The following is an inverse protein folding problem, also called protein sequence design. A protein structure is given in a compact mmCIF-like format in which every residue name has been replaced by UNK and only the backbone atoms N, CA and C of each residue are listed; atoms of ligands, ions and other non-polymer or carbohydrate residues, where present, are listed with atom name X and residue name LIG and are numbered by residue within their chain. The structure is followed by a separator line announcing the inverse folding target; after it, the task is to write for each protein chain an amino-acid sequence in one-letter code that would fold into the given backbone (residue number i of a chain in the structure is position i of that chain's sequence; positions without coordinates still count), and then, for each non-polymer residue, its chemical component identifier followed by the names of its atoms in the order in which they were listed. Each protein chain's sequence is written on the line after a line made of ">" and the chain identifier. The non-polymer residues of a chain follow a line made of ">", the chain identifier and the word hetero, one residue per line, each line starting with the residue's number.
data_IF_794619714610
#
_entry.id   IF_794619714610
#
_cell.length_a   1.000
_cell.length_b   1.000
_cell.length_c   1.000
_cell.angle_alpha   90.00
_cell.angle_beta   90.00
_cell.angle_gamma   90.00
#
_symmetry.space_group_name_H-M   'P 1'
#
loop_
_entity.id
_entity.type
_entity.pdbx_description
1 polymer ?
#
# COMPACT_ATOMS: atom_id res chain seq x y z
N UNK A 1 -10.36 12.47 -32.38
CA UNK A 1 -10.72 13.15 -30.89
C UNK A 1 -9.09 13.62 -30.29
N UNK A 2 -9.16 14.56 -30.39
CA UNK A 2 -7.92 14.94 -29.42
C UNK A 2 -7.37 14.24 -28.21
N UNK A 3 -5.88 14.02 -27.92
CA UNK A 3 -5.88 12.99 -26.65
C UNK A 3 -5.87 14.30 -25.46
N UNK A 4 -6.47 14.18 -24.64
CA UNK A 4 -6.66 15.25 -23.45
C UNK A 4 -4.60 15.34 -22.87
N UNK A 5 -4.37 16.61 -23.04
CA UNK A 5 -3.00 17.10 -22.96
C UNK A 5 -3.03 16.42 -21.27
N UNK A 6 -1.18 16.16 -21.30
CA UNK A 6 -1.46 15.83 -19.41
C UNK A 6 -1.71 17.11 -18.88
N UNK A 7 -2.22 16.69 -17.28
CA UNK A 7 -2.03 17.54 -16.33
C UNK A 7 -0.68 17.57 -15.51
N UNK A 8 -0.76 19.11 -15.38
CA UNK A 8 0.50 19.21 -14.49
C UNK A 8 0.31 18.31 -13.34
N UNK A 9 2.06 18.21 -12.12
CA UNK A 9 2.25 17.09 -11.46
C UNK A 9 1.04 17.80 -10.66
N UNK A 10 1.46 19.17 -10.49
CA UNK A 10 0.78 19.68 -9.02
C UNK A 10 -0.39 19.62 -9.35
N UNK A 11 -1.09 19.87 -10.28
CA UNK A 11 -2.83 19.47 -10.28
C UNK A 11 -3.34 18.16 -9.58
N UNK A 12 -2.02 17.01 -10.29
CA UNK A 12 -2.81 15.83 -9.82
C UNK A 12 -2.83 15.83 -8.32
N UNK A 13 -1.28 15.97 -7.85
CA UNK A 13 -1.30 15.98 -6.03
C UNK A 13 -2.40 16.75 -5.44
N UNK A 14 -3.09 17.92 -5.75
CA UNK A 14 -3.81 18.94 -4.88
C UNK A 14 -5.21 18.44 -5.21
N UNK A 15 -5.68 17.33 -6.63
CA UNK A 15 -6.80 16.47 -6.79
C UNK A 15 -6.52 15.00 -5.82
N UNK A 16 -5.74 14.67 -5.83
CA UNK A 16 -5.96 13.57 -4.69
C UNK A 16 -5.70 13.94 -3.44
N UNK A 17 -5.13 15.24 -2.83
CA UNK A 17 -5.25 15.76 -1.71
C UNK A 17 -6.79 16.03 -1.35
N UNK A 18 -7.76 16.36 -2.26
CA UNK A 18 -8.72 16.77 -1.87
C UNK A 18 -9.89 15.53 -1.65
N UNK A 19 -9.14 14.46 -2.65
CA UNK A 19 -9.84 13.54 -2.94
C UNK A 19 -10.12 12.65 -1.54
N UNK A 20 -8.63 12.58 -0.88
CA UNK A 20 -8.43 11.91 0.51
C UNK A 20 -9.27 12.63 1.54
N UNK A 21 -9.31 14.10 1.41
CA UNK A 21 -10.12 15.01 2.56
C UNK A 21 -11.51 15.02 2.37
N UNK A 22 -11.98 14.54 1.38
CA UNK A 22 -13.82 14.08 0.89
C UNK A 22 -13.90 12.67 1.01
N UNK A 23 -13.68 11.76 1.41
CA UNK A 23 -13.66 10.67 1.81
C UNK A 23 -15.19 10.99 2.86
N UNK A 24 -16.11 10.41 2.44
CA UNK A 24 -17.18 9.94 3.81
C UNK A 24 -17.16 8.43 3.55
N UNK A 25 -17.70 7.58 4.71
CA UNK A 25 -17.51 5.99 4.70
C UNK A 25 -16.86 5.09 3.53
N UNK A 26 -15.50 5.62 3.71
CA UNK A 26 -15.02 4.97 3.06
C UNK A 26 -14.61 5.18 1.28
N UNK A 27 -15.34 6.09 0.78
CA UNK A 27 -15.44 6.21 -0.41
C UNK A 27 -15.38 7.71 -0.48
N UNK A 28 -14.31 8.03 -1.76
CA UNK A 28 -14.21 9.27 -1.99
C UNK A 28 -15.43 9.79 -2.62
N UNK A 29 -15.20 11.36 -2.97
CA UNK A 29 -16.39 12.38 -3.14
C UNK A 29 -16.19 13.07 -4.70
N UNK A 30 -15.95 12.21 -5.60
CA UNK A 30 -15.64 12.49 -6.96
C UNK A 30 -16.15 13.34 -7.62
N UNK A 31 -17.49 13.62 -7.26
CA UNK A 31 -18.37 14.35 -7.69
C UNK A 31 -18.24 15.99 -7.06
N UNK A 32 -18.15 16.15 -6.22
CA UNK A 32 -17.81 17.23 -5.11
C UNK A 32 -15.77 17.13 -5.83
N UNK A 33 -15.05 17.01 -5.63
CA UNK A 33 -13.39 16.95 -6.38
C UNK A 33 -13.85 17.80 -7.89
N UNK A 34 -14.39 17.14 -8.89
CA UNK A 34 -14.15 17.27 -9.94
C UNK A 34 -15.24 18.39 -10.13
N UNK A 35 -16.06 18.88 -9.55
CA UNK A 35 -16.82 20.24 -9.32
C UNK A 35 -15.34 21.40 -9.12
N UNK A 36 -14.79 20.62 -8.54
CA UNK A 36 -13.67 21.68 -7.52
C UNK A 36 -12.34 22.01 -8.23
N UNK A 37 -11.75 20.92 -9.37
CA UNK A 37 -10.99 21.52 -9.77
C UNK A 37 -10.77 21.31 -11.22
N UNK A 38 -11.96 21.31 -11.83
CA UNK A 38 -12.25 20.97 -12.96
C UNK A 38 -12.09 19.92 -14.15
N UNK A 39 -11.23 18.85 -12.86
CA UNK A 39 -10.96 17.66 -13.60
C UNK A 39 -12.30 16.26 -13.61
N UNK A 40 -12.01 15.96 -15.04
CA UNK A 40 -13.14 14.75 -15.04
C UNK A 40 -12.89 13.88 -14.03
N UNK A 41 -14.39 12.67 -13.80
CA UNK A 41 -14.52 11.65 -12.65
C UNK A 41 -13.91 10.78 -13.00
N UNK A 42 -13.74 10.43 -14.64
CA UNK A 42 -12.81 9.50 -14.84
C UNK A 42 -11.06 9.53 -14.87
N UNK A 43 -11.00 10.93 -14.97
CA UNK A 43 -9.24 10.90 -15.11
C UNK A 43 -9.00 10.71 -13.24
N UNK A 44 -9.84 11.56 -12.16
CA UNK A 44 -9.77 11.47 -10.91
C UNK A 44 -9.79 9.81 -10.37
N UNK A 45 -10.75 9.14 -11.10
CA UNK A 45 -10.69 7.46 -10.84
C UNK A 45 -9.29 7.04 -10.59
N UNK A 46 -8.77 7.19 -12.12
CA UNK A 46 -7.37 6.76 -12.53
C UNK A 46 -6.84 6.66 -11.67
N UNK A 47 -6.36 8.03 -11.22
CA UNK A 47 -5.46 9.02 -9.99
C UNK A 47 -5.61 8.10 -8.94
N UNK A 48 -6.76 8.31 -8.19
CA UNK A 48 -6.66 7.88 -7.22
C UNK A 48 -6.83 5.92 -6.84
N UNK A 49 -7.17 5.10 -8.20
CA UNK A 49 -6.65 3.86 -8.25
C UNK A 49 -5.22 4.02 -8.17
N UNK A 50 -3.93 4.11 -8.56
CA UNK A 50 -2.94 4.35 -8.57
C UNK A 50 -2.39 4.76 -7.02
N UNK A 51 -2.83 5.90 -6.68
CA UNK A 51 -2.63 6.70 -5.19
C UNK A 51 -3.11 5.27 -3.98
N UNK A 52 -3.97 4.43 -4.76
CA UNK A 52 -4.14 3.87 -3.55
C UNK A 52 -3.75 2.55 -3.22
N UNK A 53 -3.16 2.39 -4.90
CA UNK A 53 -1.77 0.79 -5.36
C UNK A 53 -0.57 1.46 -4.72
N UNK A 54 0.23 2.55 -4.54
CA UNK A 54 1.32 2.90 -3.91
C UNK A 54 0.47 3.18 -2.78
N UNK A 55 -0.14 3.23 -2.07
CA UNK A 55 0.28 3.18 -0.63
C UNK A 55 -0.14 2.12 -0.02
N UNK A 56 -0.82 1.30 -0.59
CA UNK A 56 -0.74 -0.42 -0.19
C UNK A 56 0.81 -0.83 -0.46
N UNK A 57 1.36 -0.61 -1.20
CA UNK A 57 2.74 -0.86 -1.75
C UNK A 57 4.04 -0.59 -0.39
N UNK A 58 3.53 0.71 0.46
CA UNK A 58 4.20 1.12 1.12
C UNK A 58 4.08 0.35 2.63
N UNK A 59 2.28 0.04 2.59
CA UNK A 59 2.13 -0.51 3.86
C UNK A 59 2.93 -1.74 3.77
N UNK A 60 2.79 -2.77 2.64
CA UNK A 60 3.16 -3.99 2.46
C UNK A 60 4.43 -3.79 2.73
N UNK A 61 5.69 -2.81 2.54
CA UNK A 61 7.00 -2.93 2.45
C UNK A 61 7.24 -2.22 4.28
N UNK A 62 6.39 -1.54 4.55
CA UNK A 62 6.64 -1.24 6.22
C UNK A 62 6.22 -2.38 7.17
N UNK A 63 5.07 -3.28 6.38
CA UNK A 63 4.96 -4.56 7.32
C UNK A 63 5.63 -5.52 7.21
N UNK A 64 6.53 -5.75 6.25
CA UNK A 64 7.57 -6.59 5.89
C UNK A 64 8.79 -6.42 6.84
N UNK A 65 9.42 -5.06 6.97
CA UNK A 65 10.11 -4.64 7.82
C UNK A 65 10.19 -4.47 9.06
N UNK A 66 8.92 -4.62 9.15
CA UNK A 66 8.42 -4.65 11.07
C UNK A 66 8.42 -5.87 11.27
N UNK A 67 8.22 -7.10 10.51
CA UNK A 67 8.24 -8.18 10.47
C UNK A 67 9.44 -8.95 10.88
N UNK A 68 10.39 -8.56 10.03
CA UNK A 68 11.90 -8.78 9.62
C UNK A 68 12.27 -8.38 11.02
N UNK A 69 11.96 -6.80 11.85
CA UNK A 69 12.43 -6.81 12.72
C UNK A 69 12.26 -7.34 14.04
N UNK A 70 11.00 -7.93 13.88
CA UNK A 70 10.38 -9.09 15.43
C UNK A 70 11.28 -9.91 15.10
N UNK A 71 11.34 -10.78 13.82
CA UNK A 71 12.00 -12.29 13.85
C UNK A 71 13.39 -11.86 14.08
N UNK A 72 15.00 -10.81 13.88
CA UNK A 72 16.02 -10.79 14.30
C UNK A 72 15.74 -10.37 16.06
N UNK A 73 14.86 -9.65 16.54
CA UNK A 73 14.66 -9.60 18.07
C UNK A 73 14.14 -11.01 18.48
N UNK A 74 13.73 -11.72 18.21
CA UNK A 74 13.14 -13.03 18.35
C UNK A 74 14.16 -13.70 18.35
N UNK A 75 14.98 -14.02 17.18
CA UNK A 75 16.63 -14.76 17.43
C UNK A 75 17.47 -14.41 18.45
N UNK A 76 17.71 -13.08 18.57
CA UNK A 76 18.55 -12.81 19.57
C UNK A 76 18.25 -12.91 20.95
N UNK A 77 16.75 -13.05 21.15
CA UNK A 77 16.37 -13.34 22.77
C UNK A 77 16.23 -15.06 22.96
N UNK A 78 16.21 -15.59 21.54
CA UNK A 78 16.40 -16.95 21.56
C UNK A 78 17.39 -17.40 21.77
N UNK A 79 18.91 -16.96 21.84
CA UNK A 79 20.30 -16.80 21.65
C UNK A 79 20.23 -17.03 23.12
N UNK A 80 19.42 -15.59 24.05
CA UNK A 80 19.92 -15.00 24.93
C UNK A 80 19.33 -16.02 26.17
N UNK A 81 18.34 -16.65 25.54
CA UNK A 81 17.17 -17.63 26.65
C UNK A 81 17.55 -19.23 26.03
N UNK A 82 17.45 -19.83 27.15
CA UNK A 82 17.97 -21.62 26.32
C UNK A 82 16.64 -22.11 26.03
N UNK A 83 15.24 -21.40 25.98
CA UNK A 83 13.92 -21.37 26.32
C UNK A 83 13.24 -21.64 24.55
N UNK A 84 14.38 -21.53 23.46
CA UNK A 84 13.91 -21.71 22.25
C UNK A 84 12.70 -22.53 21.77
N UNK A 85 11.88 -23.25 22.47
CA UNK A 85 10.63 -24.44 21.82
C UNK A 85 9.50 -23.38 21.99
N UNK A 86 9.94 -22.13 22.98
CA UNK A 86 8.64 -21.59 23.22
C UNK A 86 8.50 -20.21 22.11
N UNK A 87 9.45 -20.29 21.32
CA UNK A 87 9.31 -18.83 20.44
C UNK A 87 9.70 -19.23 19.21
N UNK A 88 9.63 -20.47 18.56
CA UNK A 88 9.78 -21.62 17.32
C UNK A 88 8.03 -20.88 16.67
N UNK A 89 7.08 -21.32 17.04
CA UNK A 89 6.10 -21.23 16.77
C UNK A 89 5.66 -19.59 15.96
N UNK A 90 5.83 -18.83 16.99
CA UNK A 90 5.81 -17.24 16.69
C UNK A 90 6.51 -16.89 15.60
N UNK A 91 7.90 -17.62 15.68
CA UNK A 91 8.70 -17.46 13.96
C UNK A 91 8.36 -17.72 13.07
N UNK A 92 8.03 -18.66 13.09
CA UNK A 92 7.28 -19.51 11.84
C UNK A 92 6.00 -19.03 11.22
N UNK A 93 5.11 -18.25 12.47
CA UNK A 93 3.84 -17.37 11.86
C UNK A 93 4.37 -16.73 10.99
N UNK A 94 5.12 -15.60 11.41
CA UNK A 94 6.26 -14.41 11.10
C UNK A 94 6.56 -14.52 9.24
N UNK A 95 7.31 -15.81 9.45
CA UNK A 95 8.16 -16.32 8.47
C UNK A 95 7.10 -16.52 7.26
N UNK A 96 5.68 -16.89 7.68
CA UNK A 96 4.66 -17.54 6.84
C UNK A 96 4.09 -16.14 6.10
N UNK A 97 3.92 -15.18 7.21
CA UNK A 97 3.37 -13.85 6.74
C UNK A 97 4.42 -13.73 5.73
N UNK A 98 5.66 -13.28 6.04
CA UNK A 98 6.42 -12.92 4.58
C UNK A 98 6.43 -13.50 3.92
N UNK A 99 6.13 -14.78 3.51
CA UNK A 99 5.63 -15.82 2.22
C UNK A 99 4.60 -15.30 1.09
N UNK A 100 3.72 -15.05 2.10
CA UNK A 100 2.60 -14.72 1.75
C UNK A 100 2.63 -13.33 0.94
N UNK A 101 3.45 -12.16 1.70
CA UNK A 101 3.69 -11.07 1.20
C UNK A 101 4.06 -11.50 -0.52
N UNK A 102 5.82 -12.11 -0.57
CA UNK A 102 6.45 -12.36 -1.03
C UNK A 102 5.62 -12.94 -2.59
N UNK A 103 4.67 -13.79 -2.62
CA UNK A 103 4.14 -14.69 -3.70
C UNK A 103 3.15 -14.12 -4.47
N UNK A 104 2.16 -12.70 -3.97
CA UNK A 104 2.08 -11.63 -4.17
C UNK A 104 2.73 -10.77 -5.90
N UNK A 105 3.92 -11.20 -5.63
CA UNK A 105 4.73 -10.21 -6.82
C UNK A 105 4.75 -11.31 -7.92
N UNK A 106 5.40 -12.22 -7.49
CA UNK A 106 5.31 -13.45 -8.55
C UNK A 106 4.21 -13.95 -9.42
N UNK A 107 3.09 -13.71 -9.06
CA UNK A 107 1.79 -14.02 -9.79
C UNK A 107 1.22 -12.63 -10.24
N UNK A 108 2.33 -11.27 -10.39
CA UNK A 108 1.78 -10.06 -10.54
C UNK A 108 2.75 -10.00 -12.15
N UNK A 109 3.59 -10.53 -12.05
CA UNK A 109 5.11 -10.38 -13.19
C UNK A 109 4.26 -11.59 -14.47
N UNK A 110 3.15 -12.85 -14.19
CA UNK A 110 3.62 -13.45 -15.31
C UNK A 110 2.03 -13.25 -16.31
N UNK A 111 1.18 -12.19 -15.38
CA UNK A 111 0.56 -11.66 -16.50
C UNK A 111 0.95 -9.82 -16.96
N UNK A 112 2.19 -9.86 -17.18
CA UNK A 112 2.69 -8.45 -18.04
C UNK A 112 2.71 -8.60 -19.27
#
# INVERSE_FOLDING_TARGET
>A
MPFPQAHPIDKRRNALDELVKSIKNGKPAFAAVSRKTGISKSTLKRWWIHYQLEQHEQLKTKLEKAISTILERMEKLAEETNNLKELAPVAKMLSELLHQFGENEEEAEQWG
#
